data_IF_012538641748
#
_entry.id   IF_012538641748
#
_cell.length_a   1.000
_cell.length_b   1.000
_cell.length_c   1.000
_cell.angle_alpha   90.00
_cell.angle_beta   90.00
_cell.angle_gamma   90.00
#
_symmetry.space_group_name_H-M   'P 1'
#
loop_
_entity.id
_entity.type
_entity.pdbx_description
1 polymer ?
#
# COMPACT_ATOMS: atom_id res chain seq x y z
N UNK A 1 -14.91 -34.26 -11.04
CA UNK A 1 -15.40 -32.32 -11.56
C UNK A 1 -14.07 -32.19 -12.41
N UNK A 2 -14.25 -32.02 -12.99
CA UNK A 2 -13.85 -31.38 -14.26
C UNK A 2 -13.86 -29.59 -13.89
N UNK A 3 -12.39 -29.13 -13.49
CA UNK A 3 -12.06 -27.81 -12.84
C UNK A 3 -12.23 -27.07 -13.97
N UNK A 4 -13.34 -26.22 -14.22
CA UNK A 4 -13.17 -24.63 -15.42
C UNK A 4 -10.90 -24.51 -14.81
N UNK A 5 -10.51 -24.48 -15.96
CA UNK A 5 -9.23 -24.20 -16.83
C UNK A 5 -9.57 -22.83 -17.26
N UNK A 6 -8.85 -21.89 -16.14
CA UNK A 6 -8.70 -20.42 -16.52
C UNK A 6 -7.77 -20.47 -17.65
N UNK A 7 -7.89 -19.70 -18.92
CA UNK A 7 -7.22 -19.77 -20.05
C UNK A 7 -6.28 -18.17 -19.53
N UNK A 8 -5.26 -17.49 -20.02
CA UNK A 8 -4.05 -16.81 -19.43
C UNK A 8 -4.38 -15.94 -18.18
N UNK A 9 -3.88 -16.75 -16.82
CA UNK A 9 -3.57 -16.40 -16.23
C UNK A 9 -2.36 -15.89 -15.54
N UNK A 10 -1.47 -15.81 -16.69
CA UNK A 10 -0.19 -15.69 -16.42
C UNK A 10 -0.34 -13.93 -15.27
N UNK A 11 -0.61 -13.34 -16.27
CA UNK A 11 -0.58 -11.91 -15.73
C UNK A 11 -1.44 -11.93 -14.62
N UNK A 12 -1.92 -12.51 -13.90
CA UNK A 12 -3.00 -12.78 -12.49
C UNK A 12 -1.99 -14.04 -11.76
N UNK A 13 -1.31 -13.82 -11.80
CA UNK A 13 -0.02 -14.43 -11.37
C UNK A 13 0.55 -13.61 -10.51
N UNK A 14 1.01 -14.07 -8.90
CA UNK A 14 1.49 -13.53 -8.13
C UNK A 14 3.00 -13.43 -8.48
N UNK A 15 3.30 -11.91 -8.69
CA UNK A 15 4.72 -12.10 -8.97
C UNK A 15 5.41 -11.26 -7.79
N UNK A 16 5.93 -12.21 -6.65
CA UNK A 16 6.58 -12.03 -5.18
C UNK A 16 7.59 -10.79 -5.48
N UNK A 17 8.53 -10.43 -6.23
CA UNK A 17 9.41 -9.95 -6.42
C UNK A 17 8.73 -8.40 -6.59
N UNK A 18 7.97 -8.50 -7.58
CA UNK A 18 7.17 -7.13 -7.51
C UNK A 18 6.06 -6.99 -6.41
N UNK A 19 5.82 -7.60 -5.63
CA UNK A 19 5.23 -7.81 -4.12
C UNK A 19 5.94 -7.10 -3.57
N UNK A 20 7.21 -7.50 -3.14
CA UNK A 20 8.26 -7.38 -2.53
C UNK A 20 8.91 -5.38 -2.87
N UNK A 21 9.31 -5.54 -3.54
CA UNK A 21 10.13 -4.26 -4.12
C UNK A 21 8.85 -3.23 -4.62
N UNK A 22 8.05 -3.61 -5.15
CA UNK A 22 7.23 -2.64 -5.51
C UNK A 22 7.19 -2.10 -6.85
N UNK A 23 5.94 -1.44 -7.26
CA UNK A 23 5.56 -1.00 -8.70
C UNK A 23 5.35 0.22 -8.71
N UNK A 24 5.99 0.67 -9.78
CA UNK A 24 5.99 2.31 -10.22
C UNK A 24 4.04 2.26 -11.01
N UNK A 25 3.22 3.34 -10.32
CA UNK A 25 2.10 4.01 -10.85
C UNK A 25 1.95 5.44 -11.19
N UNK A 26 1.99 5.51 -12.50
CA UNK A 26 1.56 6.75 -12.99
C UNK A 26 0.56 7.49 -12.62
N UNK A 27 0.99 9.08 -12.06
CA UNK A 27 -0.16 10.01 -11.63
C UNK A 27 -0.29 11.19 -12.66
N UNK A 28 -1.45 11.95 -12.95
CA UNK A 28 -1.21 12.77 -13.41
C UNK A 28 -0.18 14.17 -13.75
N UNK A 29 0.17 14.19 -14.39
CA UNK A 29 1.10 15.72 -14.13
C UNK A 29 2.79 15.35 -14.18
N UNK A 30 3.20 14.17 -14.54
CA UNK A 30 4.82 13.92 -15.09
C UNK A 30 5.26 12.87 -13.29
N UNK A 31 3.87 12.76 -12.19
CA UNK A 31 4.43 12.31 -11.07
C UNK A 31 4.23 11.30 -10.82
N UNK A 32 5.06 10.07 -10.41
CA UNK A 32 5.24 8.69 -9.92
C UNK A 32 5.06 8.08 -8.81
N UNK A 33 4.50 7.31 -8.51
CA UNK A 33 4.27 6.70 -7.15
C UNK A 33 4.79 5.01 -6.86
N UNK A 34 5.69 4.79 -6.06
CA UNK A 34 6.65 3.57 -5.79
C UNK A 34 5.62 2.78 -4.85
N UNK A 35 4.79 1.74 -4.96
CA UNK A 35 4.02 1.17 -4.06
C UNK A 35 4.34 -0.57 -4.15
N UNK A 36 4.07 -0.68 -2.83
CA UNK A 36 4.07 -2.37 -2.73
C UNK A 36 2.98 -2.98 -2.34
N UNK A 37 2.89 -4.09 -2.60
CA UNK A 37 1.47 -5.07 -2.19
C UNK A 37 0.84 -4.92 -0.84
N UNK A 38 -0.37 -5.35 -0.10
CA UNK A 38 -0.24 -5.83 1.26
C UNK A 38 -0.13 -7.32 1.50
N UNK A 39 0.81 -7.80 1.14
CA UNK A 39 1.01 -8.66 1.23
C UNK A 39 1.91 -9.82 2.02
N UNK A 40 2.29 -11.08 2.06
CA UNK A 40 3.74 -11.42 2.45
C UNK A 40 5.40 -11.79 2.29
N UNK A 41 4.67 -10.96 0.82
CA UNK A 41 5.94 -10.67 0.63
C UNK A 41 6.35 -9.43 0.65
N UNK A 42 5.88 -8.56 0.96
CA UNK A 42 6.26 -7.05 1.68
C UNK A 42 6.72 -7.29 3.08
N UNK A 43 8.02 -6.90 3.46
CA UNK A 43 8.76 -7.20 5.05
C UNK A 43 8.15 -6.13 5.77
N UNK A 44 7.56 -5.13 5.44
CA UNK A 44 6.84 -3.89 6.47
C UNK A 44 5.91 -4.66 6.69
N UNK A 45 4.50 -4.60 5.57
CA UNK A 45 3.54 -5.37 6.03
C UNK A 45 3.48 -6.47 6.87
N UNK A 46 4.17 -7.33 6.46
CA UNK A 46 4.51 -8.77 7.46
C UNK A 46 4.57 -9.03 8.95
N UNK A 47 5.39 -7.58 8.98
CA UNK A 47 5.39 -7.44 10.59
C UNK A 47 4.35 -6.63 11.28
N UNK A 48 3.69 -6.16 10.61
CA UNK A 48 3.05 -5.37 10.84
C UNK A 48 1.69 -5.64 10.87
N UNK A 49 1.01 -6.26 9.72
CA UNK A 49 -0.57 -6.88 9.68
C UNK A 49 -1.15 -6.53 10.29
N UNK A 50 -0.69 -8.27 11.59
CA UNK A 50 -1.44 -8.65 12.84
C UNK A 50 -1.81 -7.63 13.98
N UNK A 51 -1.15 -6.56 13.88
CA UNK A 51 -1.18 -5.40 14.83
C UNK A 51 -2.02 -4.59 14.04
N UNK A 52 -1.88 -4.08 13.07
CA UNK A 52 -3.18 -3.39 12.31
C UNK A 52 -4.60 -4.48 12.29
N UNK A 53 -4.91 -5.29 12.22
CA UNK A 53 -5.97 -6.21 12.46
C UNK A 53 -6.15 -5.81 14.28
N UNK A 54 -5.23 -6.44 15.28
CA UNK A 54 -5.94 -6.33 16.94
C UNK A 54 -6.14 -5.12 16.21
N UNK A 55 -5.62 -3.91 16.04
CA UNK A 55 -6.41 -2.25 16.45
C UNK A 55 -7.47 -2.24 15.87
N UNK A 56 -7.68 -2.51 14.44
CA UNK A 56 -9.15 -2.58 14.27
C UNK A 56 -10.24 -2.91 15.20
N UNK A 57 -10.23 -4.55 15.39
CA UNK A 57 -10.71 -5.25 16.38
C UNK A 57 -11.32 -4.20 17.52
N UNK A 58 -10.07 -3.23 18.02
CA UNK A 58 -9.96 -2.15 19.34
C UNK A 58 -10.90 -1.47 19.14
N UNK A 59 -10.66 -0.37 17.68
CA UNK A 59 -11.58 0.31 17.27
C UNK A 59 -13.18 -0.26 17.02
N UNK A 60 -13.01 -1.05 16.44
CA UNK A 60 -14.50 -1.35 16.28
C UNK A 60 -15.37 -1.77 17.49
N UNK A 61 -14.90 -2.63 18.27
CA UNK A 61 -15.80 -2.79 20.11
C UNK A 61 -15.67 -1.50 20.31
N UNK A 62 -14.75 -0.73 20.61
CA UNK A 62 -14.95 0.69 21.11
C UNK A 62 -15.58 1.97 20.08
N UNK A 63 -16.43 1.24 19.20
CA UNK A 63 -17.69 1.80 18.42
C UNK A 63 -16.94 2.98 17.56
N UNK A 64 -15.88 3.11 17.64
CA UNK A 64 -14.93 4.33 16.64
C UNK A 64 -15.58 4.73 15.05
N UNK A 65 -15.66 6.22 15.32
CA UNK A 65 -16.21 6.54 13.85
C UNK A 65 -15.45 6.17 12.97
N UNK A 66 -16.18 5.88 11.60
CA UNK A 66 -15.72 5.63 10.20
C UNK A 66 -14.62 6.35 9.89
N UNK A 67 -14.52 7.66 9.61
CA UNK A 67 -13.58 8.74 9.83
C UNK A 67 -12.02 8.03 10.74
N UNK A 68 -12.34 8.17 12.15
CA UNK A 68 -10.96 7.40 12.69
C UNK A 68 -10.75 6.38 12.15
N UNK A 69 -11.38 5.28 11.98
CA UNK A 69 -10.82 4.35 11.18
C UNK A 69 -10.19 4.28 9.80
N UNK A 70 -10.84 5.48 9.17
CA UNK A 70 -10.39 5.56 7.71
C UNK A 70 -8.58 6.56 7.87
N UNK A 71 -8.77 7.29 8.38
CA UNK A 71 -7.55 8.02 9.25
C UNK A 71 -6.60 7.30 9.76
N UNK A 72 -6.58 6.28 10.64
CA UNK A 72 -5.60 5.06 11.27
C UNK A 72 -5.08 4.40 10.16
N UNK A 73 -6.07 3.94 8.98
CA UNK A 73 -5.72 2.72 8.07
C UNK A 73 -5.05 3.97 6.75
N UNK A 74 -5.54 5.00 6.43
CA UNK A 74 -4.61 5.82 5.55
C UNK A 74 -3.02 5.86 5.57
N UNK A 75 -3.41 6.45 7.36
CA UNK A 75 -1.51 6.19 7.62
C UNK A 75 -0.79 5.19 7.75
N UNK A 76 -1.47 4.21 8.02
CA UNK A 76 -0.63 2.70 8.16
C UNK A 76 -0.50 1.94 6.51
N UNK A 77 -1.64 2.35 5.25
CA UNK A 77 -0.99 2.25 4.25
C UNK A 77 -0.03 3.10 3.46
N UNK A 78 0.19 4.63 3.98
CA UNK A 78 1.07 5.76 3.70
C UNK A 78 2.50 4.78 4.00
N UNK A 79 2.25 4.86 5.44
CA UNK A 79 3.69 3.92 5.76
C UNK A 79 4.18 2.45 5.60
N UNK A 80 3.71 1.89 4.83
CA UNK A 80 3.90 0.29 4.59
C UNK A 80 3.93 0.11 3.51
N UNK A 81 2.79 0.71 2.44
CA UNK A 81 2.84 0.16 1.06
C UNK A 81 3.21 1.33 0.21
N UNK A 82 3.53 2.68 0.64
CA UNK A 82 4.12 3.79 -0.33
C UNK A 82 5.66 3.48 0.02
N UNK A 83 6.57 3.39 -0.84
CA UNK A 83 8.20 2.87 -0.79
C UNK A 83 8.52 4.75 -0.86
N UNK A 84 8.01 5.05 -2.09
CA UNK A 84 8.67 6.44 -2.73
C UNK A 84 8.17 6.83 -3.50
N UNK A 85 8.04 8.88 -3.99
CA UNK A 85 7.89 9.42 -5.00
C UNK A 85 8.78 10.03 -6.14
N UNK A 86 8.29 10.33 -7.13
CA UNK A 86 9.13 11.28 -7.77
C UNK A 86 8.00 12.48 -8.50
N UNK A 87 8.76 13.52 -9.02
CA UNK A 87 7.64 14.50 -9.55
C UNK A 87 6.73 15.60 -8.93
N UNK A 88 7.27 15.31 -7.54
CA UNK A 88 6.64 16.08 -6.47
C UNK A 88 7.29 17.26 -6.32
N UNK A 89 6.76 18.60 -6.88
CA UNK A 89 7.78 19.82 -6.55
C UNK A 89 7.20 20.98 -5.59
N UNK A 90 7.66 21.85 -4.85
CA UNK A 90 7.14 22.57 -4.25
C UNK A 90 8.15 23.94 -4.68
N UNK A 91 7.51 25.13 -5.20
CA UNK A 91 8.34 26.05 -5.77
C UNK A 91 9.46 26.15 -6.40
N UNK A 92 9.08 24.97 -7.21
CA UNK A 92 10.23 24.03 -8.31
C UNK A 92 11.17 23.50 -7.82
N UNK A 93 11.68 23.34 -6.32
CA UNK A 93 11.80 22.14 -6.02
C UNK A 93 11.15 20.86 -6.00
N UNK A 94 11.97 19.49 -5.90
CA UNK A 94 11.91 18.10 -6.01
C UNK A 94 11.56 18.47 -4.47
N UNK A 95 10.37 17.80 -4.19
CA UNK A 95 10.26 17.22 -2.28
C UNK A 95 10.59 15.77 -2.72
N UNK A 96 11.77 15.45 -1.81
CA UNK A 96 11.93 14.05 -0.97
C UNK A 96 10.49 13.33 -0.33
N UNK A 97 10.60 11.84 -0.84
CA UNK A 97 9.21 11.45 -0.26
C UNK A 97 9.49 11.07 1.14
N UNK A 98 8.31 11.87 1.95
CA UNK A 98 8.41 11.22 3.39
C UNK A 98 6.83 11.15 3.63
N UNK A 99 7.02 10.33 4.70
CA UNK A 99 5.92 9.88 5.18
C UNK A 99 4.53 10.79 5.96
N UNK A 100 5.17 12.32 6.04
CA UNK A 100 4.63 13.23 6.89
C UNK A 100 3.98 13.89 5.99
N UNK A 101 4.85 14.12 4.28
CA UNK A 101 4.44 15.34 3.78
C UNK A 101 3.19 14.73 2.71
N UNK A 102 2.63 13.16 2.68
CA UNK A 102 1.75 12.07 2.04
C UNK A 102 0.50 12.48 3.13
#
# INVERSE_FOLDING_TARGET
MNGYAFDNMEDLQRNRDLERDGTELGLPGGRTLIVRAASDANPQWRAQSEKIAAELRRLGNARATNERVRGFLARKYAELLVRDWRGITSKGIEVPYSVEAG
#
